data_IF_308643400592
#
_entry.id   IF_308643400592
#
_cell.length_a   1.000
_cell.length_b   1.000
_cell.length_c   1.000
_cell.angle_alpha   90.00
_cell.angle_beta   90.00
_cell.angle_gamma   90.00
#
_symmetry.space_group_name_H-M   'P 1'
#
loop_
_entity.id
_entity.type
_entity.pdbx_description
1 polymer ?
#
# COMPACT_ATOMS: atom_id res chain seq x y z
N UNK A 1 -10.60 -6.62 -0.14
CA UNK A 1 -9.99 -6.34 1.04
C UNK A 1 -10.08 -7.78 1.66
N UNK A 2 -8.54 -8.56 1.78
CA UNK A 2 -8.80 -9.54 2.46
C UNK A 2 -9.37 -9.20 4.45
N UNK A 3 -9.96 -10.00 4.94
CA UNK A 3 -10.81 -9.82 6.32
C UNK A 3 -9.76 -9.78 7.69
N UNK A 4 -8.81 -10.17 7.45
CA UNK A 4 -7.64 -9.95 8.09
C UNK A 4 -6.87 -8.13 7.81
N UNK A 5 -7.28 -8.15 6.58
CA UNK A 5 -6.43 -6.57 6.44
C UNK A 5 -7.44 -5.41 6.79
N UNK A 6 -8.92 -5.80 7.20
CA UNK A 6 -10.36 -4.84 7.06
C UNK A 6 -9.56 -4.45 8.29
N UNK A 7 -9.18 -5.22 9.39
CA UNK A 7 -8.88 -4.88 11.02
C UNK A 7 -7.48 -3.69 11.37
N UNK A 8 -6.94 -3.63 9.83
CA UNK A 8 -5.87 -3.08 10.29
C UNK A 8 -6.18 -1.83 8.90
N UNK A 9 -6.44 -1.87 7.78
CA UNK A 9 -6.85 -1.03 7.24
C UNK A 9 -8.19 -0.75 6.51
N UNK A 10 -8.12 0.65 5.37
CA UNK A 10 -9.73 0.83 5.08
C UNK A 10 -9.48 1.14 4.11
N UNK A 11 -10.78 1.19 2.93
CA UNK A 11 -10.64 1.63 1.77
C UNK A 11 -10.03 3.24 1.42
N UNK A 12 -9.58 3.59 0.60
CA UNK A 12 -8.92 5.19 0.86
C UNK A 12 -8.05 5.41 1.98
N UNK A 13 -7.41 4.25 2.38
CA UNK A 13 -6.15 4.68 3.20
C UNK A 13 -4.62 4.87 2.50
N UNK A 14 -4.06 5.60 2.23
CA UNK A 14 -3.05 6.08 1.59
C UNK A 14 -1.72 5.28 2.19
N UNK A 15 -0.95 4.69 1.89
CA UNK A 15 -0.21 3.40 1.74
C UNK A 15 0.98 3.38 0.65
N UNK A 16 2.23 2.83 1.49
CA UNK A 16 3.03 2.59 0.21
C UNK A 16 3.33 0.77 0.59
N UNK A 17 4.03 0.26 -0.53
CA UNK A 17 4.36 -1.46 -0.10
C UNK A 17 5.38 -1.49 -1.22
N UNK A 18 6.62 -2.92 -0.80
CA UNK A 18 7.24 -3.38 -1.46
C UNK A 18 6.40 -4.03 -1.74
N UNK A 19 6.56 -4.74 -3.56
CA UNK A 19 5.68 -5.69 -4.16
C UNK A 19 6.51 -6.91 -4.95
N UNK A 20 6.72 -7.70 -4.70
CA UNK A 20 7.59 -8.58 -5.70
C UNK A 20 7.40 -8.76 -7.35
N UNK A 21 6.24 -8.31 -7.50
CA UNK A 21 5.81 -7.50 -9.15
C UNK A 21 4.86 -7.18 -9.39
N UNK A 22 4.34 -6.64 -10.41
CA UNK A 22 2.79 -6.40 -11.05
C UNK A 22 2.87 -4.40 -10.51
N UNK A 23 3.84 -3.56 -9.81
CA UNK A 23 3.49 -2.66 -9.42
C UNK A 23 3.04 -1.47 -10.43
N UNK A 24 3.62 -2.31 -11.65
CA UNK A 24 3.52 -1.48 -12.72
C UNK A 24 2.28 -1.27 -13.74
N UNK A 25 1.20 -1.39 -12.74
CA UNK A 25 -0.27 -1.71 -13.51
C UNK A 25 -1.26 -0.34 -12.64
N UNK A 26 -2.66 -0.38 -12.58
CA UNK A 26 -3.48 0.21 -12.18
C UNK A 26 -3.70 -0.11 -10.84
N UNK A 27 -3.43 -1.58 -11.09
CA UNK A 27 -3.49 -2.13 -9.34
C UNK A 27 -3.08 -3.51 -9.55
N UNK A 28 -2.88 -3.94 -7.88
CA UNK A 28 -1.36 -4.77 -8.04
C UNK A 28 -2.02 -4.87 -6.48
N UNK A 29 -1.67 -6.74 -6.10
CA UNK A 29 -2.52 -7.62 -5.01
C UNK A 29 -1.30 -7.43 -4.28
N UNK A 30 -1.35 -6.78 -3.06
CA UNK A 30 -0.35 -6.90 -2.08
C UNK A 30 -0.60 -7.63 -0.50
N UNK A 31 0.52 -8.48 -0.05
CA UNK A 31 0.60 -9.25 1.11
C UNK A 31 0.47 -8.04 2.03
N UNK A 32 -0.50 -7.77 3.13
CA UNK A 32 -0.94 -7.10 4.44
C UNK A 32 0.34 -6.57 4.98
N UNK A 33 1.64 -7.28 5.38
CA UNK A 33 2.65 -7.37 6.23
C UNK A 33 3.38 -6.69 5.29
N UNK A 34 3.20 -6.40 4.29
CA UNK A 34 4.47 -5.49 3.31
C UNK A 34 4.03 -4.03 3.38
N UNK A 35 2.53 -3.82 3.41
CA UNK A 35 1.41 -2.69 3.92
C UNK A 35 2.13 -1.62 4.46
N UNK A 36 2.33 -0.34 4.30
CA UNK A 36 2.77 0.82 5.77
C UNK A 36 2.21 2.25 5.00
N UNK A 37 2.06 3.18 5.85
CA UNK A 37 1.27 4.16 5.78
C UNK A 37 2.58 5.11 5.03
N UNK A 38 2.02 6.25 4.38
CA UNK A 38 2.91 7.12 3.89
C UNK A 38 3.84 8.22 5.30
N UNK A 39 4.43 8.36 5.75
CA UNK A 39 4.89 9.42 6.40
C UNK A 39 4.52 10.43 6.19
N UNK A 40 4.50 11.85 7.51
CA UNK A 40 3.76 12.85 7.23
C UNK A 40 4.68 13.35 6.32
N UNK A 41 4.08 14.52 4.99
CA UNK A 41 5.17 15.40 4.63
C UNK A 41 5.56 14.72 3.30
N UNK A 42 5.82 13.42 3.11
CA UNK A 42 6.04 12.60 1.99
C UNK A 42 4.76 12.20 0.87
N UNK A 43 5.31 13.06 -0.61
CA UNK A 43 4.27 12.96 -1.60
C UNK A 43 4.09 11.13 -2.10
N UNK A 44 3.26 10.47 -2.53
CA UNK A 44 2.73 9.51 -2.92
C UNK A 44 3.85 9.35 -4.10
N UNK A 45 4.68 10.01 -4.86
CA UNK A 45 5.55 9.44 -5.73
C UNK A 45 6.42 9.22 -5.40
N UNK A 46 6.83 10.15 -4.03
CA UNK A 46 8.13 10.11 -3.54
C UNK A 46 8.62 8.79 -2.68
N UNK A 47 6.86 8.46 -2.06
CA UNK A 47 7.03 7.62 -1.61
C UNK A 47 7.05 6.02 -2.40
N UNK A 48 7.03 6.04 -3.50
CA UNK A 48 7.27 4.95 -4.62
C UNK A 48 8.20 4.37 -4.90
N UNK A 49 9.30 5.80 -4.66
CA UNK A 49 10.87 5.56 -5.12
C UNK A 49 11.73 4.27 -4.15
#
# INVERSE_FOLDING_TARGET
VGDKAKEQWNNGDKVMVLVAGGGYAEYVTAHMGCVMKIPEGISMIDAAG
#
